data_IF_512515252986
#
_entry.id   IF_512515252986
#
_cell.length_a   1.000
_cell.length_b   1.000
_cell.length_c   1.000
_cell.angle_alpha   90.00
_cell.angle_beta   90.00
_cell.angle_gamma   90.00
#
_symmetry.space_group_name_H-M   'P 1'
#
loop_
_entity.id
_entity.type
_entity.pdbx_description
1 polymer ?
#
# COMPACT_ATOMS: atom_id res chain seq x y z
N UNK A 1 56.17 18.92 -0.72
CA UNK A 1 55.49 17.72 -0.29
C UNK A 1 53.62 17.91 -0.34
N UNK A 2 53.39 18.54 -1.00
CA UNK A 2 51.82 19.38 -1.01
C UNK A 2 50.92 18.54 -2.44
N UNK A 3 51.74 17.94 -3.28
CA UNK A 3 50.77 16.66 -4.25
C UNK A 3 50.11 15.53 -4.03
N UNK A 4 50.55 14.87 -2.51
CA UNK A 4 49.83 13.98 -1.51
C UNK A 4 48.47 14.45 -1.47
N UNK A 5 48.41 15.36 -0.72
CA UNK A 5 47.24 15.94 -0.30
C UNK A 5 46.34 16.60 -1.01
N UNK A 6 46.43 16.50 -2.43
CA UNK A 6 45.70 16.75 -3.74
C UNK A 6 44.72 15.52 -4.00
N UNK A 7 45.37 14.62 -3.97
CA UNK A 7 45.34 13.15 -4.37
C UNK A 7 44.24 12.24 -3.44
N UNK A 8 44.33 12.94 -2.15
CA UNK A 8 43.34 12.37 -1.09
C UNK A 8 42.00 13.38 -1.17
N UNK A 9 42.14 14.27 -1.38
CA UNK A 9 40.74 15.28 -1.38
C UNK A 9 40.29 14.52 -2.34
N UNK A 10 40.51 14.42 -3.67
CA UNK A 10 39.77 14.06 -4.84
C UNK A 10 39.02 13.05 -4.43
N UNK A 11 39.92 11.59 -3.52
CA UNK A 11 39.32 10.46 -3.61
C UNK A 11 38.02 10.39 -2.49
N UNK A 12 38.27 10.80 -1.84
CA UNK A 12 36.91 11.28 -0.93
C UNK A 12 35.76 11.53 -1.42
N UNK A 13 36.05 12.65 -2.42
CA UNK A 13 34.56 13.55 -2.92
C UNK A 13 33.90 12.62 -4.06
N UNK A 14 35.07 11.45 -4.19
CA UNK A 14 34.17 10.46 -5.23
C UNK A 14 33.52 9.14 -4.44
N UNK A 15 33.72 8.79 -3.39
CA UNK A 15 33.29 7.86 -2.79
C UNK A 15 31.96 8.58 -2.05
N UNK A 16 31.50 9.95 -1.81
CA UNK A 16 30.06 10.69 -1.11
C UNK A 16 29.50 10.55 -2.16
N UNK A 17 30.16 10.74 -4.22
CA UNK A 17 29.22 10.93 -5.03
C UNK A 17 28.51 9.51 -5.72
N UNK A 18 29.20 8.43 -5.13
CA UNK A 18 28.87 6.84 -5.45
C UNK A 18 27.63 6.80 -4.09
N UNK A 19 27.55 7.44 -2.92
CA UNK A 19 26.90 6.64 -1.85
C UNK A 19 25.19 7.37 -2.05
N UNK A 20 25.40 8.69 -3.00
CA UNK A 20 23.96 9.17 -3.14
C UNK A 20 23.36 8.20 -4.43
N UNK A 21 24.04 7.44 -4.73
CA UNK A 21 23.19 6.43 -6.01
C UNK A 21 22.71 5.46 -5.27
N UNK A 22 22.27 4.76 -4.38
CA UNK A 22 21.62 3.84 -3.57
C UNK A 22 20.13 4.45 -4.12
N UNK A 23 19.60 4.09 -5.21
CA UNK A 23 18.50 3.90 -6.09
C UNK A 23 17.57 2.93 -4.69
N UNK A 24 16.49 3.32 -3.60
CA UNK A 24 16.30 2.57 -3.69
C UNK A 24 14.36 1.79 -4.34
N UNK A 25 14.72 0.93 -5.18
CA UNK A 25 14.36 0.77 -5.65
C UNK A 25 12.91 0.12 -4.74
N UNK A 26 11.97 0.54 -4.65
CA UNK A 26 10.54 0.36 -4.18
C UNK A 26 10.29 -0.51 -5.02
N UNK A 27 10.09 -1.83 -4.62
CA UNK A 27 9.60 -3.03 -4.92
C UNK A 27 7.97 -3.12 -4.90
N UNK A 28 7.03 -3.00 -5.99
CA UNK A 28 5.74 -2.90 -5.30
C UNK A 28 5.27 -4.08 -4.48
N UNK A 29 4.78 -3.42 -3.61
CA UNK A 29 4.12 -4.32 -2.13
C UNK A 29 3.28 -5.63 -3.22
N UNK A 30 3.89 -7.03 -2.86
CA UNK A 30 2.55 -8.28 -3.41
C UNK A 30 1.30 -7.98 -2.43
N UNK A 31 0.41 -8.42 -3.16
CA UNK A 31 -0.83 -8.63 -2.56
C UNK A 31 -1.09 -10.24 -2.23
N UNK A 32 -1.27 -9.97 -1.15
CA UNK A 32 -1.12 -12.04 -0.18
C UNK A 32 -2.16 -12.22 -0.06
N UNK A 33 -3.90 -10.96 0.60
CA UNK A 33 -5.16 -11.49 0.55
C UNK A 33 -5.90 -10.58 -0.28
N UNK A 34 -7.22 -10.76 -0.25
CA UNK A 34 -8.74 -9.88 -0.19
C UNK A 34 -9.39 -10.10 0.83
N UNK A 35 -9.60 -9.16 1.65
CA UNK A 35 -10.36 -9.23 2.99
C UNK A 35 -11.94 -8.70 2.33
N UNK A 36 -12.86 -8.85 2.91
CA UNK A 36 -14.46 -8.51 3.01
C UNK A 36 -14.79 -8.29 4.55
N UNK A 37 -15.20 -6.79 4.86
CA UNK A 37 -15.84 -6.13 5.86
C UNK A 37 -17.11 -6.16 5.64
N UNK A 38 -18.15 -6.73 6.36
CA UNK A 38 -19.67 -5.89 6.19
C UNK A 38 -20.22 -5.23 7.30
N UNK A 39 -21.03 -4.69 7.73
CA UNK A 39 -21.69 -4.21 8.59
C UNK A 39 -23.47 -3.85 8.27
N UNK A 40 -24.19 -4.96 9.12
CA UNK A 40 -25.25 -4.68 8.55
C UNK A 40 -26.06 -3.35 9.32
N UNK A 41 -27.65 -3.18 8.19
CA UNK A 41 -27.97 -2.07 8.01
C UNK A 41 -29.49 -2.31 8.09
N UNK A 42 -30.20 -1.71 8.98
CA UNK A 42 -31.94 -1.89 8.73
C UNK A 42 -32.70 -0.88 7.50
N UNK A 43 -32.56 -1.60 6.11
CA UNK A 43 -33.92 -0.53 5.21
C UNK A 43 -34.94 -0.26 5.65
N UNK A 44 -35.72 -1.09 5.76
CA UNK A 44 -37.04 -1.09 6.33
C UNK A 44 -37.75 -2.26 7.20
N UNK A 45 -38.64 -2.45 8.27
CA UNK A 45 -38.86 -2.89 9.06
C UNK A 45 -38.19 -3.82 9.28
N UNK A 46 -37.96 -5.39 9.27
CA UNK A 46 -37.14 -5.87 9.65
C UNK A 46 -35.91 -6.79 8.59
N UNK A 47 -35.66 -6.02 7.56
CA UNK A 47 -35.44 -6.33 6.78
C UNK A 47 -33.95 -5.64 6.41
N UNK A 48 -32.72 -6.40 6.39
CA UNK A 48 -31.65 -5.92 6.88
C UNK A 48 -30.35 -6.46 5.60
N UNK A 49 -29.96 -5.29 4.93
CA UNK A 49 -28.99 -5.51 4.40
C UNK A 49 -27.50 -5.32 4.49
N UNK A 50 -26.37 -5.53 4.14
CA UNK A 50 -25.01 -5.12 4.66
C UNK A 50 -24.80 -4.12 3.59
N UNK A 51 -23.39 -3.24 4.40
CA UNK A 51 -22.49 -2.08 3.89
C UNK A 51 -21.32 -2.69 3.56
N UNK A 52 -20.74 -3.50 2.79
CA UNK A 52 -19.21 -4.16 2.99
C UNK A 52 -18.28 -3.34 2.04
N UNK A 53 -17.32 -3.22 2.68
CA UNK A 53 -16.11 -2.77 1.99
C UNK A 53 -14.82 -3.83 1.48
N UNK A 54 -14.35 -3.72 0.89
CA UNK A 54 -13.34 -5.01 0.36
C UNK A 54 -11.82 -4.45 -0.01
N UNK A 55 -11.08 -4.76 0.78
CA UNK A 55 -9.43 -4.45 1.09
C UNK A 55 -9.06 -5.27 -0.28
N UNK A 56 -7.37 -4.84 -0.50
CA UNK A 56 -6.48 -5.67 -0.64
C UNK A 56 -5.45 -5.34 0.16
N UNK A 57 -4.83 -6.40 0.74
CA UNK A 57 -3.85 -6.62 1.50
C UNK A 57 -2.57 -6.85 0.97
N UNK A 58 -1.91 -6.33 1.65
CA UNK A 58 -0.37 -6.15 1.07
C UNK A 58 0.48 -7.13 2.22
N UNK A 59 1.80 -7.12 1.61
CA UNK A 59 2.74 -8.64 1.91
C UNK A 59 3.07 -7.01 3.56
N UNK A 60 3.52 -6.14 3.40
CA UNK A 60 3.60 -4.86 4.38
C UNK A 60 2.86 -4.51 5.38
N UNK A 61 1.50 -5.74 5.11
CA UNK A 61 0.56 -5.19 5.98
C UNK A 61 -0.22 -4.02 5.40
N UNK A 62 -0.11 -3.18 4.48
CA UNK A 62 -1.09 -1.96 4.52
C UNK A 62 -2.23 -2.64 3.97
N UNK A 63 -3.47 -2.04 3.77
CA UNK A 63 -4.86 -2.41 3.27
C UNK A 63 -5.29 -1.62 2.32
N UNK A 64 -5.53 -1.58 1.10
CA UNK A 64 -5.93 -0.80 0.19
C UNK A 64 -7.42 -0.87 -0.21
N UNK A 65 -8.52 0.09 -0.37
CA UNK A 65 -9.91 0.19 -0.31
C UNK A 65 -10.22 -0.33 -2.15
N UNK A 66 -10.42 -1.46 -2.32
CA UNK A 66 -11.55 -1.89 -3.31
C UNK A 66 -12.30 -1.73 -4.19
N UNK A 67 -13.37 -1.78 -2.91
CA UNK A 67 -14.44 -1.20 -3.20
C UNK A 67 -15.32 -0.90 -2.09
N UNK A 68 -16.90 -0.18 -2.47
CA UNK A 68 -18.09 0.24 -1.33
C UNK A 68 -18.53 -0.46 -1.98
N UNK A 69 -19.65 -1.21 -1.67
CA UNK A 69 -20.86 -1.80 -2.05
C UNK A 69 -21.98 -2.14 -0.85
N UNK A 70 -23.22 -2.60 -1.11
CA UNK A 70 -24.03 -2.74 -0.46
C UNK A 70 -24.59 -4.34 -0.81
N UNK A 71 -25.18 -5.52 0.32
CA UNK A 71 -25.33 -6.66 0.02
C UNK A 71 -26.49 -6.76 0.35
N UNK A 72 -28.12 -7.46 -0.56
CA UNK A 72 -29.46 -7.55 -0.05
C UNK A 72 -29.38 -8.82 0.80
N UNK A 73 -30.88 -9.64 1.28
CA UNK A 73 -30.74 -10.57 1.92
C UNK A 73 -30.45 -11.60 1.76
N UNK A 74 -31.09 -11.57 0.00
CA UNK A 74 -30.57 -12.74 -1.12
C UNK A 74 -28.81 -12.85 -1.47
N UNK A 75 -27.98 -12.17 -0.95
CA UNK A 75 -26.52 -11.87 -1.86
C UNK A 75 -26.49 -11.06 -2.92
N UNK A 76 -27.74 -10.60 -3.38
CA UNK A 76 -27.34 -9.51 -4.57
C UNK A 76 -26.53 -8.27 -4.00
N UNK A 77 -25.72 -8.05 -4.42
CA UNK A 77 -24.63 -7.09 -5.21
C UNK A 77 -25.29 -5.48 -5.75
N UNK A 78 -25.29 -4.46 -4.98
CA UNK A 78 -26.04 -2.82 -5.43
C UNK A 78 -25.17 -1.97 -4.75
N UNK A 79 -25.28 -0.86 -5.72
CA UNK A 79 -24.64 0.60 -5.27
C UNK A 79 -24.94 0.75 -4.03
N UNK A 80 -23.75 1.53 -3.09
CA UNK A 80 -24.22 2.46 -1.28
C UNK A 80 -25.51 3.49 -1.79
#
# INVERSE_FOLDING_TARGET
>A
MTLMKLQLASMAALAVALAGMVSTTATAAEVVEVLEECVPFRISGNVFHQRCTSYVVYDDGTREVTSHYNRDENGMIYDP
#
